data_IF_350108117845
#
_entry.id   IF_350108117845
#
_cell.length_a   1.000
_cell.length_b   1.000
_cell.length_c   1.000
_cell.angle_alpha   90.00
_cell.angle_beta   90.00
_cell.angle_gamma   90.00
#
_symmetry.space_group_name_H-M   'P 1'
#
loop_
_entity.id
_entity.type
_entity.pdbx_description
1 polymer ?
#
# COMPACT_ATOMS: atom_id res chain seq x y z
N UNK A 1 -64.13 -37.44 51.81
CA UNK A 1 -63.04 -38.11 51.25
C UNK A 1 -62.46 -37.08 50.06
N UNK A 2 -63.52 -36.75 48.65
CA UNK A 2 -63.02 -36.16 48.36
C UNK A 2 -63.43 -34.32 48.08
N UNK A 3 -63.88 -33.91 48.66
CA UNK A 3 -63.93 -32.95 49.22
C UNK A 3 -62.40 -32.06 50.09
N UNK A 4 -61.73 -33.05 50.40
CA UNK A 4 -60.61 -32.72 50.91
C UNK A 4 -59.56 -33.00 50.20
N UNK A 5 -59.75 -33.68 49.41
CA UNK A 5 -59.03 -33.71 48.19
C UNK A 5 -58.62 -32.79 47.03
N UNK A 6 -59.74 -32.31 46.52
CA UNK A 6 -59.96 -31.00 45.89
C UNK A 6 -59.75 -29.59 46.19
N UNK A 7 -59.74 -30.16 48.02
CA UNK A 7 -59.16 -28.62 48.64
C UNK A 7 -57.92 -28.53 48.28
N UNK A 8 -57.41 -29.62 49.04
CA UNK A 8 -56.12 -29.51 48.90
C UNK A 8 -55.27 -29.65 47.36
N UNK A 9 -56.08 -30.01 46.39
CA UNK A 9 -55.28 -29.40 45.21
C UNK A 9 -55.47 -28.17 44.82
N UNK A 10 -56.56 -27.35 45.40
CA UNK A 10 -56.79 -26.21 44.81
C UNK A 10 -55.55 -25.23 46.01
N UNK A 11 -55.28 -25.45 46.76
CA UNK A 11 -54.48 -24.81 47.85
C UNK A 11 -53.03 -24.88 47.16
N UNK A 12 -52.46 -26.04 46.17
CA UNK A 12 -51.23 -26.81 46.04
C UNK A 12 -51.10 -25.83 44.40
N UNK A 13 -52.08 -26.11 43.68
CA UNK A 13 -52.29 -24.22 42.52
C UNK A 13 -52.16 -23.22 43.02
N UNK A 14 -52.59 -22.88 44.31
CA UNK A 14 -52.58 -21.13 44.50
C UNK A 14 -50.93 -20.92 44.94
N UNK A 15 -50.34 -22.10 45.98
CA UNK A 15 -49.39 -21.58 46.25
C UNK A 15 -48.07 -21.74 45.09
N UNK A 16 -48.16 -22.70 43.79
CA UNK A 16 -47.21 -22.46 42.86
C UNK A 16 -47.82 -21.29 41.85
N UNK A 17 -48.98 -20.75 41.77
CA UNK A 17 -49.39 -19.87 41.20
C UNK A 17 -48.52 -18.33 41.77
N UNK A 18 -48.54 -18.59 43.25
CA UNK A 18 -47.76 -17.41 43.56
C UNK A 18 -46.09 -17.57 43.87
N UNK A 19 -45.81 -18.58 43.58
CA UNK A 19 -44.14 -18.55 43.63
C UNK A 19 -43.74 -18.42 42.24
N UNK A 20 -44.75 -18.98 40.86
CA UNK A 20 -44.30 -18.31 39.46
C UNK A 20 -44.14 -16.78 39.69
N UNK A 21 -45.50 -15.87 40.51
CA UNK A 21 -45.44 -15.13 40.23
C UNK A 21 -44.48 -14.18 40.65
N UNK A 22 -43.74 -14.44 42.12
CA UNK A 22 -42.17 -14.09 42.51
C UNK A 22 -41.33 -14.35 41.30
N UNK A 23 -41.45 -15.09 40.99
CA UNK A 23 -40.46 -15.25 40.09
C UNK A 23 -40.41 -14.50 38.89
N UNK A 24 -41.79 -14.03 37.95
CA UNK A 24 -41.67 -13.26 37.12
C UNK A 24 -41.16 -11.92 37.97
N UNK A 25 -41.67 -11.54 38.77
CA UNK A 25 -41.77 -9.90 39.33
C UNK A 25 -39.58 -10.13 40.00
N UNK A 26 -39.02 -11.19 40.14
CA UNK A 26 -37.46 -11.25 40.13
C UNK A 26 -36.89 -10.91 38.64
N UNK A 27 -37.49 -12.26 37.92
CA UNK A 27 -37.09 -11.59 36.06
C UNK A 27 -37.72 -9.91 35.50
N UNK A 28 -38.50 -9.75 36.00
CA UNK A 28 -38.50 -7.75 35.29
C UNK A 28 -37.76 -7.29 36.19
N UNK A 29 -37.32 -7.14 37.22
CA UNK A 29 -36.83 -6.32 38.25
C UNK A 29 -35.08 -6.67 37.60
N UNK A 30 -34.84 -7.67 37.45
CA UNK A 30 -33.26 -8.20 36.57
C UNK A 30 -33.21 -7.49 35.29
N UNK A 31 -34.25 -7.86 34.76
CA UNK A 31 -34.65 -7.06 33.48
C UNK A 31 -34.35 -5.41 33.48
N UNK A 32 -35.24 -5.16 33.98
CA UNK A 32 -35.07 -3.38 34.31
C UNK A 32 -33.81 -2.71 34.44
N UNK A 33 -33.10 -3.79 35.31
CA UNK A 33 -31.71 -2.98 35.89
C UNK A 33 -30.88 -3.50 34.76
N UNK A 34 -30.68 -4.42 33.84
CA UNK A 34 -30.10 -4.37 32.71
C UNK A 34 -29.92 -3.84 31.38
N UNK A 35 -31.42 -3.13 31.64
CA UNK A 35 -31.95 -2.17 30.45
C UNK A 35 -31.36 -1.04 31.27
N UNK A 36 -31.42 -0.34 32.04
CA UNK A 36 -30.86 0.79 33.31
C UNK A 36 -29.19 1.06 32.78
N UNK A 37 -28.89 -0.28 32.83
CA UNK A 37 -27.21 -0.29 32.69
C UNK A 37 -26.83 -0.27 31.28
N UNK A 38 -27.75 -0.64 30.34
CA UNK A 38 -27.31 -0.66 29.09
C UNK A 38 -27.55 0.57 28.92
N UNK A 39 -28.21 1.33 28.87
CA UNK A 39 -28.99 2.95 28.82
C UNK A 39 -27.67 3.82 29.14
N UNK A 40 -27.02 3.17 30.10
CA UNK A 40 -25.74 4.39 30.92
C UNK A 40 -24.47 4.03 30.32
N UNK A 41 -24.19 3.07 29.90
CA UNK A 41 -23.07 2.67 29.15
C UNK A 41 -23.00 3.20 27.78
N UNK A 42 -24.63 3.47 27.08
CA UNK A 42 -24.72 4.07 25.55
C UNK A 42 -24.82 5.65 25.68
N UNK A 43 -24.71 6.41 27.18
CA UNK A 43 -24.85 7.32 27.20
C UNK A 43 -23.18 8.19 27.58
N UNK A 44 -22.39 6.37 28.19
CA UNK A 44 -20.81 7.21 28.27
C UNK A 44 -20.38 6.92 26.67
N UNK A 45 -20.61 6.35 26.11
CA UNK A 45 -19.93 6.05 24.94
C UNK A 45 -20.21 7.27 23.90
N UNK A 46 -21.40 7.75 23.95
CA UNK A 46 -21.88 8.70 23.46
C UNK A 46 -21.00 10.25 23.36
N UNK A 47 -21.25 10.27 24.88
CA UNK A 47 -19.96 11.17 25.44
C UNK A 47 -18.58 11.32 24.81
N UNK A 48 -17.96 10.11 24.91
CA UNK A 48 -16.59 9.75 24.28
C UNK A 48 -16.54 9.84 22.79
N UNK A 49 -17.39 9.22 22.20
CA UNK A 49 -17.35 9.90 20.51
C UNK A 49 -17.68 11.14 20.40
N UNK A 50 -18.15 11.98 21.34
CA UNK A 50 -18.35 13.02 21.12
C UNK A 50 -16.91 14.44 21.21
N UNK A 51 -16.59 13.57 22.59
CA UNK A 51 -14.92 14.12 22.95
C UNK A 51 -14.01 13.68 21.87
N UNK A 52 -14.21 12.23 20.80
CA UNK A 52 -13.24 12.37 20.33
C UNK A 52 -13.19 12.95 18.97
N UNK A 53 -14.55 12.94 18.67
CA UNK A 53 -14.72 13.98 17.57
C UNK A 53 -14.01 15.57 17.60
N UNK A 54 -14.44 15.99 18.74
CA UNK A 54 -13.77 17.44 19.21
C UNK A 54 -12.08 17.55 18.95
N UNK A 55 -11.66 16.26 19.02
CA UNK A 55 -10.37 15.95 19.23
C UNK A 55 -9.63 15.78 17.84
N UNK A 56 -10.61 15.14 17.01
CA UNK A 56 -10.23 15.23 15.87
C UNK A 56 -10.31 16.21 14.77
N UNK A 57 -11.30 17.23 15.18
CA UNK A 57 -11.42 18.16 14.36
C UNK A 57 -10.06 18.75 14.95
N UNK A 58 -9.67 19.50 15.62
CA UNK A 58 -9.00 19.98 16.38
C UNK A 58 -7.43 20.02 15.30
N UNK A 59 -6.85 18.22 15.33
CA UNK A 59 -5.71 17.94 14.82
C UNK A 59 -6.02 17.99 13.09
N UNK A 60 -7.08 17.90 12.78
CA UNK A 60 -7.07 18.37 11.40
C UNK A 60 -7.24 20.16 11.32
N UNK A 61 -7.75 20.57 11.78
CA UNK A 61 -7.59 22.29 11.69
C UNK A 61 -5.75 22.56 12.02
N UNK A 62 -4.73 21.54 12.86
CA UNK A 62 -3.75 22.00 13.20
C UNK A 62 -2.23 21.09 11.83
N UNK A 63 -3.34 20.16 11.49
CA UNK A 63 -2.34 19.41 9.94
C UNK A 63 -2.49 20.67 8.70
N UNK A 64 -3.67 21.28 8.67
CA UNK A 64 -3.99 21.92 7.75
C UNK A 64 -2.76 23.25 7.92
N UNK A 65 -2.85 23.80 9.28
CA UNK A 65 -1.78 24.99 9.54
C UNK A 65 -0.21 24.54 8.90
N UNK A 66 0.21 23.03 9.68
CA UNK A 66 1.32 22.52 9.05
C UNK A 66 1.72 22.19 7.82
N UNK A 67 0.76 22.32 6.96
CA UNK A 67 1.12 21.55 5.33
C UNK A 67 0.75 23.32 4.64
N UNK A 68 0.12 24.02 5.50
CA UNK A 68 0.83 25.54 4.93
C UNK A 68 2.22 25.74 4.57
N UNK A 69 2.82 25.89 6.52
CA UNK A 69 4.18 25.65 6.38
C UNK A 69 5.23 25.00 5.58
N UNK A 70 4.75 23.94 5.27
CA UNK A 70 5.85 22.72 4.54
C UNK A 70 5.67 23.30 3.24
N UNK A 71 4.73 23.61 2.69
CA UNK A 71 4.90 24.36 1.32
C UNK A 71 5.34 25.80 1.10
N UNK A 72 5.35 26.59 1.91
CA UNK A 72 6.13 28.05 2.28
C UNK A 72 7.85 27.68 2.33
N UNK A 73 7.82 26.55 3.37
CA UNK A 73 9.30 26.07 3.50
C UNK A 73 9.81 25.39 1.60
N UNK A 74 9.01 24.87 1.48
CA UNK A 74 9.22 23.87 -0.12
C UNK A 74 9.85 25.02 -0.80
N UNK A 75 9.05 26.35 -1.23
CA UNK A 75 9.26 27.78 -1.91
C UNK A 75 10.15 28.03 -1.93
N UNK A 76 10.93 28.56 -0.44
CA UNK A 76 12.58 28.61 0.17
C UNK A 76 13.50 27.64 -0.32
N UNK A 77 13.03 26.36 -0.52
CA UNK A 77 14.13 25.84 -1.02
C UNK A 77 14.33 25.85 -2.50
N UNK A 78 13.21 25.79 -3.01
CA UNK A 78 12.95 26.00 -4.62
C UNK A 78 13.84 27.03 -5.21
N UNK A 79 13.98 28.75 -4.09
CA UNK A 79 14.86 29.85 -4.15
C UNK A 79 16.04 29.21 -3.96
N UNK A 80 16.65 28.44 -3.07
CA UNK A 80 17.60 28.03 -2.85
C UNK A 80 18.56 27.16 -3.64
N UNK A 81 17.65 26.31 -4.13
CA UNK A 81 18.20 25.66 -5.67
C UNK A 81 18.76 26.38 -6.93
N UNK A 82 17.30 27.06 -7.26
CA UNK A 82 17.59 28.59 -8.23
C UNK A 82 19.36 29.39 -7.99
N UNK A 83 19.39 29.44 -6.66
CA UNK A 83 20.74 30.15 -6.60
C UNK A 83 21.72 29.99 -6.61
N UNK A 84 21.26 28.54 -5.99
CA UNK A 84 23.03 27.42 -5.98
C UNK A 84 23.46 27.21 -7.88
N UNK A 85 22.75 26.64 -8.40
CA UNK A 85 22.32 26.73 -9.88
C UNK A 85 23.26 27.82 -10.62
N UNK A 86 22.67 29.16 -10.06
CA UNK A 86 23.49 30.16 -10.86
C UNK A 86 24.56 30.61 -10.31
N UNK A 87 24.73 29.97 -9.03
CA UNK A 87 26.39 30.23 -8.43
C UNK A 87 27.26 29.29 -8.76
N UNK A 88 26.90 28.19 -9.14
CA UNK A 88 27.56 27.48 -9.82
C UNK A 88 27.91 27.36 -11.44
N UNK A 89 27.16 27.98 -12.12
CA UNK A 89 27.13 28.38 -13.39
C UNK A 89 28.07 29.72 -13.36
N UNK A 90 27.87 30.43 -12.46
CA UNK A 90 29.10 31.77 -12.47
C UNK A 90 30.52 30.97 -12.53
N UNK A 91 30.49 30.14 -11.18
CA UNK A 91 31.72 29.45 -10.68
C UNK A 91 32.12 29.17 -11.93
N UNK A 92 31.63 28.25 -12.94
CA UNK A 92 31.97 27.58 -14.22
C UNK A 92 32.53 28.12 -15.25
N UNK A 93 31.59 29.62 -15.69
CA UNK A 93 31.91 30.99 -16.46
C UNK A 93 33.36 32.00 -16.10
N UNK A 94 33.57 31.39 -14.77
CA UNK A 94 35.06 32.30 -14.11
C UNK A 94 36.07 31.11 -14.23
N UNK A 95 35.89 29.79 -13.77
CA UNK A 95 36.75 29.28 -14.50
C UNK A 95 37.11 28.63 -16.06
N UNK A 96 36.04 28.63 -16.58
CA UNK A 96 37.11 28.68 -18.19
C UNK A 96 37.46 30.13 -18.72
N UNK A 97 36.86 31.52 -17.83
CA UNK A 97 37.58 32.72 -18.59
C UNK A 97 39.14 32.81 -17.96
N UNK A 98 39.33 31.88 -16.59
CA UNK A 98 40.60 32.19 -16.36
C UNK A 98 41.93 31.21 -16.90
N UNK A 99 41.97 30.68 -18.28
CA UNK A 99 42.44 30.01 -18.79
C UNK A 99 43.87 29.37 -18.58
N UNK A 100 43.85 28.33 -18.23
CA UNK A 100 45.24 27.84 -18.25
C UNK A 100 46.09 27.49 -16.84
N UNK A 101 45.90 27.65 -15.85
CA UNK A 101 46.90 27.29 -15.03
C UNK A 101 46.80 25.76 -14.29
N UNK A 102 47.70 25.20 -14.54
CA UNK A 102 48.23 23.55 -13.69
C UNK A 102 48.08 24.24 -11.94
N UNK A 103 47.07 24.17 -11.43
CA UNK A 103 46.61 24.54 -9.88
C UNK A 103 45.89 23.13 -9.13
N UNK A 104 47.30 21.85 -9.01
CA UNK A 104 47.20 21.01 -8.48
C UNK A 104 48.32 20.49 -7.49
N UNK A 105 49.02 21.16 -8.61
CA UNK A 105 50.97 21.30 -7.63
C UNK A 105 51.33 22.08 -6.94
N UNK A 106 50.50 23.09 -6.49
CA UNK A 106 51.05 24.57 -6.01
C UNK A 106 50.45 24.52 -4.09
N UNK A 107 49.18 23.31 -4.02
CA UNK A 107 49.46 22.81 -2.44
C UNK A 107 49.98 22.04 -1.53
N UNK A 108 50.54 20.96 -2.62
CA UNK A 108 51.69 20.18 -1.82
C UNK A 108 52.61 20.89 -1.35
N UNK A 109 53.26 21.91 -2.22
CA UNK A 109 54.67 22.11 -1.93
C UNK A 109 54.45 23.59 -1.22
N UNK A 110 53.02 24.37 -0.81
CA UNK A 110 52.90 25.10 0.32
C UNK A 110 52.67 24.74 1.45
N UNK A 111 52.72 23.36 1.28
CA UNK A 111 52.30 22.20 2.72
C UNK A 111 53.70 21.98 3.39
N UNK A 112 54.47 21.75 2.58
CA UNK A 112 55.85 21.11 2.27
C UNK A 112 56.61 22.52 3.11
N UNK A 113 56.66 23.61 2.24
CA UNK A 113 57.36 24.96 2.80
C UNK A 113 56.89 25.11 4.06
N UNK A 114 55.24 25.42 4.46
CA UNK A 114 54.86 25.52 6.15
C UNK A 114 55.22 24.25 7.11
N UNK A 115 55.38 23.27 7.07
CA UNK A 115 55.87 21.95 7.78
C UNK A 115 58.12 22.38 8.22
N UNK A 116 58.30 22.65 6.86
CA UNK A 116 59.70 23.58 7.06
C UNK A 116 60.32 24.28 8.30
N UNK A 117 59.09 25.40 7.55
CA UNK A 117 59.23 26.68 8.34
C UNK A 117 58.97 26.19 9.78
N UNK A 118 57.64 25.43 10.08
CA UNK A 118 57.91 25.23 11.38
C UNK A 118 58.55 24.15 12.07
N UNK A 119 59.56 23.26 11.63
CA UNK A 119 60.74 22.78 12.00
C UNK A 119 62.05 23.66 11.94
N UNK A 120 62.29 24.48 11.52
CA UNK A 120 63.26 25.67 11.42
C UNK A 120 62.89 26.81 12.92
N UNK A 121 61.86 27.45 12.68
CA UNK A 121 61.36 27.96 14.15
C UNK A 121 61.31 27.06 15.20
N UNK A 122 61.28 26.09 15.37
CA UNK A 122 61.03 25.16 16.30
C UNK A 122 62.75 25.07 16.82
N UNK A 123 63.82 24.69 16.15
CA UNK A 123 65.11 24.61 16.27
C UNK A 123 65.69 25.90 16.74
N UNK A 124 65.26 26.85 15.87
CA UNK A 124 65.76 28.68 16.41
C UNK A 124 64.73 28.64 18.33
N UNK A 125 63.81 28.51 18.21
CA UNK A 125 63.25 28.50 19.37
C UNK A 125 64.66 27.52 20.84
N UNK A 126 64.43 26.52 20.09
CA UNK A 126 65.55 25.52 21.06
C UNK A 126 66.95 26.13 21.15
N UNK A 127 67.53 26.58 20.10
CA UNK A 127 68.63 27.42 20.59
C UNK A 127 68.66 28.82 21.10
N UNK A 128 67.31 29.41 20.94
CA UNK A 128 67.72 31.09 22.03
C UNK A 128 67.35 30.32 23.50
N UNK A 129 66.87 29.15 23.31
CA UNK A 129 66.65 28.34 24.83
C UNK A 129 67.58 28.26 25.46
N UNK A 130 68.88 27.33 24.71
CA UNK A 130 70.07 26.84 25.22
C UNK A 130 71.01 28.39 25.70
N UNK A 131 70.75 29.38 24.57
CA UNK A 131 71.99 30.70 25.04
C UNK A 131 71.45 31.51 26.24
N UNK A 132 70.40 31.35 26.58
CA UNK A 132 69.39 31.55 27.88
C UNK A 132 70.19 31.24 28.51
N UNK A 133 70.04 30.02 28.81
CA UNK A 133 70.25 29.31 29.79
C UNK A 133 71.96 29.18 30.21
N UNK A 134 72.71 29.09 28.79
CA UNK A 134 73.97 29.71 29.03
C UNK A 134 74.76 31.22 29.51
N UNK A 135 73.43 32.38 29.07
CA UNK A 135 73.48 33.45 29.92
C UNK A 135 73.23 33.68 31.19
N UNK A 136 72.06 32.42 31.80
CA UNK A 136 72.34 32.38 33.27
C UNK A 136 72.79 31.93 34.24
N UNK A 137 73.60 30.71 33.21
CA UNK A 137 74.93 30.52 34.27
C UNK A 137 76.23 31.29 34.04
N UNK A 138 76.58 31.57 33.45
CA UNK A 138 77.68 33.02 32.57
C UNK A 138 77.66 34.27 33.96
N UNK A 139 76.29 34.67 34.14
CA UNK A 139 75.99 35.21 35.24
C UNK A 139 76.04 35.27 36.69
N UNK A 140 75.57 34.03 37.01
CA UNK A 140 75.69 33.14 38.21
C UNK A 140 77.21 32.94 38.58
N UNK A 141 77.84 32.60 37.69
CA UNK A 141 78.98 32.26 37.29
C UNK A 141 80.52 34.14 37.72
N UNK A 142 79.75 34.64 37.32
CA UNK A 142 80.28 35.89 37.52
C UNK A 142 79.71 36.85 38.64
N UNK A 143 78.85 36.62 39.41
CA UNK A 143 78.24 37.04 40.87
C UNK A 143 78.92 36.17 41.74
N UNK A 144 79.54 34.73 41.55
CA UNK A 144 79.70 34.57 42.74
C UNK A 144 81.84 34.89 42.58
N UNK A 145 82.24 35.10 41.55
CA UNK A 145 83.43 35.38 41.34
C UNK A 145 83.91 36.99 42.04
N UNK A 146 82.60 38.09 41.33
CA UNK A 146 82.60 39.15 42.26
C UNK A 146 82.69 39.68 43.82
N UNK A 147 81.82 38.21 44.59
CA UNK A 147 81.39 37.94 45.59
C UNK A 147 83.01 37.46 46.41
N UNK A 148 83.95 37.16 45.94
CA UNK A 148 85.41 36.70 46.09
C UNK A 148 86.53 37.76 45.99
N UNK A 149 86.39 38.81 45.07
CA UNK A 149 87.25 40.36 45.13
C UNK A 149 87.03 40.90 46.00
N UNK A 150 85.48 41.24 47.09
CA UNK A 150 85.20 41.87 48.06
C UNK A 150 85.94 41.73 49.43
N UNK A 151 86.47 40.62 49.66
CA UNK A 151 86.69 39.90 50.95
C UNK A 151 88.63 40.43 51.22
N UNK A 152 89.76 40.67 49.78
CA UNK A 152 90.89 41.29 50.27
C UNK A 152 91.46 42.19 50.19
N UNK A 153 92.00 43.37 50.71
CA UNK A 153 93.13 44.19 50.48
C UNK A 153 92.88 45.43 50.18
N UNK A 154 93.49 46.28 50.69
CA UNK A 154 94.54 46.98 51.61
C UNK A 154 94.47 48.15 51.91
N UNK A 155 94.18 48.74 52.47
CA UNK A 155 94.57 50.42 52.67
C UNK A 155 96.05 50.63 52.61
N UNK A 156 96.54 51.67 52.17
CA UNK A 156 97.40 52.63 52.94
C UNK A 156 97.17 54.03 52.89
N UNK A 157 97.31 54.42 54.31
CA UNK A 157 97.33 55.71 54.86
C UNK A 157 98.25 56.78 54.52
N UNK A 158 98.45 58.20 54.49
CA UNK A 158 99.28 58.96 55.55
C UNK A 158 100.00 59.99 54.73
N UNK A 159 99.78 61.25 54.68
CA UNK A 159 100.10 62.59 55.33
C UNK A 159 101.40 63.18 54.70
N UNK A 160 100.97 64.85 55.26
CA UNK A 160 102.30 65.86 55.68
C UNK A 160 102.63 66.62 54.15
N UNK A 161 102.44 68.00 53.78
CA UNK A 161 102.99 68.97 54.74
C UNK A 161 104.06 69.63 53.87
N UNK A 162 103.74 71.09 53.23
CA UNK A 162 104.71 71.70 53.38
C UNK A 162 105.03 73.12 51.91
N UNK A 163 104.40 74.35 52.45
CA UNK A 163 105.16 76.11 52.17
C UNK A 163 105.72 76.16 50.57
N UNK A 164 105.13 77.54 50.56
CA UNK A 164 105.30 78.62 50.06
C UNK A 164 106.04 78.99 48.61
N UNK A 165 105.57 79.50 48.13
CA UNK A 165 106.22 81.15 46.91
C UNK A 165 106.70 80.40 45.66
N UNK A 166 105.81 80.79 44.71
CA UNK A 166 106.41 81.32 43.26
C UNK A 166 105.58 82.16 42.47
N UNK A 167 105.48 83.61 42.56
CA UNK A 167 104.84 84.52 42.05
C UNK A 167 104.23 84.85 40.58
N UNK A 168 103.36 85.28 40.83
CA UNK A 168 102.50 86.31 39.35
C UNK A 168 102.60 85.56 37.81
N UNK A 169 103.48 84.49 37.23
CA UNK A 169 102.65 83.97 36.56
C UNK A 169 101.24 83.05 36.44
N UNK A 170 101.11 82.44 37.67
CA UNK A 170 99.73 81.74 38.33
C UNK A 170 98.45 82.02 37.87
N UNK A 171 98.45 83.13 37.95
CA UNK A 171 97.43 83.52 37.98
C UNK A 171 96.38 83.59 36.70
N UNK A 172 97.24 83.82 35.44
CA UNK A 172 95.99 83.66 34.33
C UNK A 172 96.57 82.14 33.73
N UNK A 173 97.31 81.40 34.32
CA UNK A 173 97.03 80.12 34.72
C UNK A 173 96.23 79.20 35.11
N UNK A 174 96.38 79.67 36.65
CA UNK A 174 95.11 78.85 37.29
C UNK A 174 93.67 79.11 36.80
N UNK A 175 93.33 80.46 36.59
CA UNK A 175 92.12 80.95 35.68
C UNK A 175 92.08 80.12 34.26
N UNK A 176 93.27 79.64 33.25
CA UNK A 176 93.11 78.83 32.53
C UNK A 176 92.82 77.20 32.94
N UNK A 177 93.58 77.06 33.78
CA UNK A 177 93.46 75.75 34.27
C UNK A 177 91.89 75.46 35.07
N UNK A 178 91.06 76.55 35.51
CA UNK A 178 89.88 76.46 35.77
C UNK A 178 88.99 76.51 35.00
N UNK A 179 88.83 77.67 33.95
CA UNK A 179 88.15 77.97 32.79
C UNK A 179 88.68 76.14 31.95
N UNK A 180 89.28 75.13 31.45
CA UNK A 180 89.63 74.16 31.36
C UNK A 180 89.17 72.91 32.27
N UNK A 181 88.93 73.18 33.63
CA UNK A 181 88.43 72.30 34.59
C UNK A 181 87.12 72.58 34.40
N UNK A 182 86.38 73.64 34.55
CA UNK A 182 84.51 73.82 33.99
C UNK A 182 84.69 73.60 33.16
N UNK A 183 85.00 73.59 31.94
CA UNK A 183 84.74 73.20 30.96
C UNK A 183 84.84 71.39 30.51
N UNK A 184 85.62 71.27 31.08
CA UNK A 184 85.62 69.48 31.27
C UNK A 184 84.68 68.75 31.52
N UNK A 185 84.75 69.52 33.12
CA UNK A 185 83.76 69.09 33.88
C UNK A 185 82.13 69.44 32.90
N UNK A 186 82.16 70.35 32.47
CA UNK A 186 80.33 70.79 31.59
C UNK A 186 80.34 69.50 30.29
N UNK A 187 81.67 69.61 29.91
CA UNK A 187 81.62 68.69 29.09
C UNK A 187 81.63 66.83 29.17
N UNK A 188 81.73 66.82 30.51
CA UNK A 188 81.52 65.14 31.19
C UNK A 188 80.64 65.20 31.69
N UNK A 189 79.87 65.85 31.69
CA UNK A 189 78.16 66.21 32.80
C UNK A 189 77.59 66.32 31.45
N UNK A 190 78.13 66.83 30.50
CA UNK A 190 77.43 66.70 29.13
C UNK A 190 77.12 65.08 28.60
N UNK A 191 78.32 64.45 28.19
CA UNK A 191 78.21 63.17 27.96
C UNK A 191 77.97 62.02 28.81
N UNK A 192 78.04 62.36 30.09
CA UNK A 192 77.41 61.30 31.27
C UNK A 192 75.58 61.90 31.00
N UNK A 193 74.85 63.15 30.74
CA UNK A 193 73.77 63.32 30.48
C UNK A 193 73.46 62.43 28.99
N UNK A 194 73.65 62.67 27.86
CA UNK A 194 73.52 61.95 26.42
C UNK A 194 73.68 60.30 26.53
N UNK A 195 74.72 59.89 27.46
CA UNK A 195 75.08 58.37 27.84
C UNK A 195 73.84 57.86 28.72
N UNK A 196 73.24 58.68 29.91
CA UNK A 196 71.91 58.53 30.28
C UNK A 196 70.47 58.87 29.72
N UNK A 197 70.69 59.18 28.64
CA UNK A 197 69.45 59.46 27.52
C UNK A 197 69.78 57.95 26.45
N UNK A 198 71.19 57.92 26.07
CA UNK A 198 70.90 56.59 25.45
C UNK A 198 70.37 55.27 25.88
N UNK A 199 71.05 55.42 27.30
CA UNK A 199 70.99 54.07 27.38
C UNK A 199 69.25 54.18 28.43
N UNK A 200 68.29 55.63 28.49
CA UNK A 200 66.81 55.22 28.81
C UNK A 200 66.10 54.93 27.46
N UNK A 201 66.37 55.58 26.82
CA UNK A 201 65.96 55.31 25.27
C UNK A 201 66.19 53.69 24.86
N UNK A 202 67.44 52.97 24.89
CA UNK A 202 67.27 51.82 24.64
C UNK A 202 66.52 50.99 25.41
N UNK A 203 66.41 51.34 27.23
CA UNK A 203 65.60 50.47 27.50
C UNK A 203 63.91 50.53 27.86
N UNK A 204 63.74 51.79 27.10
CA UNK A 204 62.32 51.94 26.78
C UNK A 204 61.94 51.15 25.40
N UNK A 205 62.68 51.13 24.49
CA UNK A 205 62.31 49.86 23.30
C UNK A 205 62.42 48.64 23.65
N UNK A 206 63.75 48.00 24.32
CA UNK A 206 63.33 46.77 25.30
C UNK A 206 62.31 46.36 25.91
N UNK A 207 61.29 47.13 26.80
CA UNK A 207 60.44 47.33 27.23
C UNK A 207 59.18 46.65 26.25
N UNK A 208 58.82 48.02 25.30
CA UNK A 208 58.07 47.81 24.61
C UNK A 208 57.94 46.72 23.51
N UNK A 209 59.17 46.38 23.46
CA UNK A 209 59.42 44.87 22.82
C UNK A 209 58.86 43.75 23.71
N UNK A 210 59.33 43.63 24.92
CA UNK A 210 58.86 42.45 25.86
C UNK A 210 57.34 42.50 25.88
N UNK A 211 56.95 43.77 26.20
CA UNK A 211 55.43 44.05 26.18
C UNK A 211 54.48 43.49 24.97
N UNK A 212 55.07 43.89 23.97
CA UNK A 212 54.40 43.18 22.92
C UNK A 212 54.84 41.97 22.73
N UNK A 213 55.94 41.35 22.86
CA UNK A 213 55.87 39.45 23.06
C UNK A 213 55.00 39.17 24.37
N UNK A 214 54.53 39.22 25.14
CA UNK A 214 53.99 39.27 26.37
C UNK A 214 52.40 38.97 25.67
N UNK A 215 52.05 39.99 24.75
CA UNK A 215 50.58 40.24 24.33
C UNK A 215 50.39 39.19 22.99
N UNK A 216 51.96 38.94 22.39
CA UNK A 216 51.44 38.22 21.54
C UNK A 216 51.42 36.59 21.90
N UNK A 217 51.76 36.36 23.23
CA UNK A 217 52.17 34.94 23.86
C UNK A 217 51.02 34.56 24.37
N UNK A 218 50.22 35.95 24.85
CA UNK A 218 48.50 35.85 25.26
C UNK A 218 47.85 35.25 24.46
N UNK A 219 47.86 36.25 23.21
CA UNK A 219 47.16 35.93 21.85
C UNK A 219 46.59 34.53 21.51
N UNK A 220 48.41 34.28 21.75
CA UNK A 220 48.54 32.88 21.22
C UNK A 220 47.75 31.69 21.77
N UNK A 221 48.15 31.77 23.11
CA UNK A 221 47.27 30.96 24.04
C UNK A 221 45.63 30.92 24.40
N UNK A 222 45.00 32.02 23.69
CA UNK A 222 43.63 31.91 23.79
C UNK A 222 43.32 31.39 22.26
N UNK A 223 43.91 31.56 21.13
CA UNK A 223 44.03 30.95 20.15
C UNK A 223 44.14 29.20 20.24
N UNK A 224 45.05 28.73 21.07
CA UNK A 224 45.06 27.55 21.14
C UNK A 224 43.78 27.01 22.11
N UNK A 225 43.22 27.72 23.05
CA UNK A 225 42.09 27.71 23.80
C UNK A 225 40.99 27.32 22.57
N UNK A 226 40.43 28.50 21.73
CA UNK A 226 39.70 28.11 21.21
C UNK A 226 39.65 27.09 20.05
N UNK A 227 40.86 26.76 19.44
CA UNK A 227 40.95 26.19 18.51
C UNK A 227 40.68 24.46 19.30
N UNK A 228 40.89 23.98 20.54
CA UNK A 228 40.90 23.09 21.24
C UNK A 228 39.28 23.22 21.54
N UNK A 229 38.54 24.31 21.95
CA UNK A 229 37.35 24.15 22.16
C UNK A 229 36.21 23.82 20.94
N UNK A 230 36.93 24.00 19.63
CA UNK A 230 36.49 24.06 18.44
C UNK A 230 36.35 22.64 17.93
N UNK A 231 37.43 22.24 18.28
CA UNK A 231 37.86 20.54 18.18
C UNK A 231 36.64 19.50 18.88
N UNK A 232 36.73 20.05 20.11
CA UNK A 232 35.86 18.99 21.07
C UNK A 232 34.21 19.41 20.25
N UNK A 233 33.98 20.37 20.48
CA UNK A 233 32.56 20.62 19.68
C UNK A 233 32.25 19.83 18.52
N UNK A 234 33.20 20.32 17.22
CA UNK A 234 33.30 19.78 15.79
C UNK A 234 33.09 17.99 15.89
N UNK A 235 33.94 17.37 17.41
CA UNK A 235 33.80 15.91 17.58
C UNK A 235 32.81 15.54 17.97
N UNK A 236 31.66 16.37 18.88
CA UNK A 236 30.50 16.29 19.42
C UNK A 236 29.25 16.37 18.36
N UNK A 237 29.67 17.26 17.50
CA UNK A 237 28.50 17.71 16.45
C UNK A 237 29.00 16.15 15.52
N UNK A 238 29.54 15.94 15.11
CA UNK A 238 30.00 14.46 14.34
C UNK A 238 29.28 13.31 14.97
N UNK A 239 29.38 12.71 16.21
CA UNK A 239 28.66 11.72 16.57
C UNK A 239 27.57 11.78 16.81
N UNK A 240 26.78 13.62 17.36
CA UNK A 240 25.42 13.96 17.21
C UNK A 240 24.08 13.42 15.75
N UNK A 241 25.41 14.03 15.02
CA UNK A 241 24.95 13.31 13.37
C UNK A 241 24.77 11.61 12.65
N UNK A 242 25.60 11.47 13.34
CA UNK A 242 25.47 9.72 13.28
C UNK A 242 24.30 9.34 14.07
N UNK A 243 24.43 10.01 14.68
CA UNK A 243 23.09 9.09 15.92
C UNK A 243 21.67 9.79 15.22
N UNK A 244 21.81 10.67 15.36
CA UNK A 244 20.08 11.05 14.06
C UNK A 244 20.41 10.40 12.78
N UNK A 245 21.56 10.14 12.17
CA UNK A 245 21.17 9.30 10.95
C UNK A 245 20.87 7.87 11.50
N UNK A 246 21.41 7.34 12.03
CA UNK A 246 21.06 5.98 12.50
C UNK A 246 19.36 6.05 12.99
N UNK A 247 19.14 7.33 14.42
CA UNK A 247 17.45 7.56 14.69
C UNK A 247 16.56 7.62 13.10
N UNK A 248 16.60 8.12 12.26
CA UNK A 248 16.54 8.28 10.69
C UNK A 248 16.22 7.15 9.74
N UNK A 249 17.20 6.23 9.92
CA UNK A 249 17.65 5.05 9.27
C UNK A 249 16.29 4.11 10.29
N UNK A 250 16.29 4.18 11.54
CA UNK A 250 14.84 3.58 12.16
C UNK A 250 13.77 3.57 11.64
N UNK A 251 13.52 4.95 11.37
CA UNK A 251 12.42 5.65 11.64
C UNK A 251 11.43 4.89 10.19
N UNK A 252 12.31 4.67 9.19
CA UNK A 252 12.04 4.74 8.04
C UNK A 252 11.84 3.29 7.96
N UNK A 253 12.92 2.86 8.61
CA UNK A 253 12.44 1.13 8.61
C UNK A 253 11.25 0.77 9.34
N UNK A 254 11.15 1.43 10.24
CA UNK A 254 9.41 1.35 11.01
C UNK A 254 8.39 1.99 10.36
N UNK A 255 8.37 2.64 9.10
CA UNK A 255 7.29 3.85 8.52
C UNK A 255 6.93 2.25 7.52
N UNK A 256 7.76 1.99 6.65
CA UNK A 256 7.76 1.02 5.69
C UNK A 256 7.80 -0.19 5.93
N UNK A 257 7.08 -0.57 7.34
CA UNK A 257 7.32 -1.81 7.64
C UNK A 257 5.58 -1.84 7.99
N UNK A 258 4.86 -0.67 8.40
CA UNK A 258 3.74 -0.40 8.89
C UNK A 258 3.17 -0.43 7.95
N UNK A 259 3.76 0.54 6.31
CA UNK A 259 3.10 0.28 5.23
C UNK A 259 2.82 -0.57 4.59
N UNK A 260 4.26 -1.55 4.22
CA UNK A 260 3.66 -3.17 4.14
C UNK A 260 2.29 -3.53 4.58
N UNK A 261 2.33 -3.57 6.57
CA UNK A 261 1.15 -4.53 6.85
C UNK A 261 0.34 -3.78 6.14
N UNK A 262 -0.29 -2.08 6.20
CA UNK A 262 -1.50 -1.85 5.57
C UNK A 262 -2.05 -2.16 4.67
N UNK A 263 -0.61 -2.22 3.65
CA UNK A 263 -1.27 -2.47 1.84
C UNK A 263 -1.99 -4.06 1.83
N UNK A 264 -1.12 -4.77 2.95
CA UNK A 264 -0.90 -6.40 3.00
C UNK A 264 -3.52 -6.45 3.80
N UNK A 265 -3.26 -5.61 4.68
CA UNK A 265 -4.76 -5.71 5.25
C UNK A 265 -5.89 -5.02 4.01
N UNK A 266 -5.27 -3.82 3.66
CA UNK A 266 -6.02 -3.18 2.25
C UNK A 266 -6.75 -3.92 1.54
N UNK A 267 -5.56 -4.95 0.82
CA UNK A 267 -5.72 -5.97 -0.33
C UNK A 267 -6.41 -7.35 0.02
N UNK A 268 -6.77 -7.71 1.92
CA UNK A 268 -7.21 -8.71 2.22
C UNK A 268 -9.13 -8.00 2.26
N UNK A 269 -8.74 -6.84 2.63
CA UNK A 269 -10.70 -6.12 2.47
C UNK A 269 -10.96 -6.39 1.20
N UNK A 270 -10.26 -5.78 0.16
CA UNK A 270 -10.65 -5.40 -0.95
C UNK A 270 -11.23 -7.15 -1.52
N UNK A 271 -10.13 -8.20 -1.53
CA UNK A 271 -10.36 -9.39 -1.78
C UNK A 271 -12.05 -9.90 -1.04
N UNK A 272 -11.92 -9.65 -0.26
CA UNK A 272 -13.01 -9.97 0.63
C UNK A 272 -14.31 -9.16 0.26
N UNK A 273 -14.66 -8.26 -0.08
CA UNK A 273 -15.38 -7.26 -1.17
C UNK A 273 -15.76 -7.85 -2.23
N UNK A 274 -14.75 -8.42 -3.25
CA UNK A 274 -14.91 -8.84 -4.36
C UNK A 274 -15.66 -10.46 -3.50
N UNK A 275 -15.05 -11.20 -2.94
CA UNK A 275 -15.89 -12.45 -2.97
C UNK A 275 -17.27 -12.33 -2.34
N UNK A 276 -17.94 -11.26 -1.69
CA UNK A 276 -19.07 -11.27 -0.92
C UNK A 276 -20.02 -10.75 -2.30
N UNK A 277 -19.45 -9.90 -3.15
CA UNK A 277 -19.67 -9.42 -4.53
C UNK A 277 -20.14 -10.94 -5.62
N UNK A 278 -19.61 -11.23 -5.68
CA UNK A 278 -19.08 -12.63 -6.91
C UNK A 278 -19.92 -13.69 -6.47
N UNK A 279 -20.42 -13.95 -4.53
CA UNK A 279 -21.30 -14.88 -3.87
C UNK A 279 -22.56 -14.17 -3.91
N UNK A 280 -22.99 -12.85 -4.27
CA UNK A 280 -24.35 -12.34 -4.23
C UNK A 280 -24.87 -12.43 -5.69
N UNK A 281 -23.79 -12.31 -6.33
CA UNK A 281 -24.22 -12.84 -7.82
C UNK A 281 -24.37 -13.95 -8.19
N UNK A 282 -23.81 -14.91 -7.56
CA UNK A 282 -24.22 -16.54 -8.13
C UNK A 282 -25.44 -16.93 -6.82
N UNK A 283 -25.95 -16.09 -5.65
CA UNK A 283 -27.25 -15.68 -5.11
C UNK A 283 -28.17 -15.46 -5.51
N UNK A 284 -27.94 -14.38 -6.58
CA UNK A 284 -29.42 -13.77 -7.76
C UNK A 284 -29.23 -14.85 -8.72
N UNK A 285 -28.36 -15.74 -8.98
CA UNK A 285 -28.21 -16.45 -10.45
C UNK A 285 -29.46 -17.47 -10.41
N UNK A 286 -29.20 -18.08 -8.52
CA UNK A 286 -29.52 -19.39 -8.39
C UNK A 286 -31.23 -18.79 -8.22
N UNK A 287 -31.51 -17.90 -7.04
CA UNK A 287 -32.63 -17.02 -7.33
C UNK A 287 -33.39 -16.97 -8.46
N UNK A 288 -32.90 -16.68 -9.74
CA UNK A 288 -33.39 -16.35 -10.98
C UNK A 288 -33.46 -17.66 -11.58
N UNK A 289 -32.72 -18.73 -11.56
CA UNK A 289 -33.16 -19.94 -12.29
C UNK A 289 -33.02 -20.99 -11.18
N UNK A 290 -33.94 -20.83 -10.48
CA UNK A 290 -33.69 -22.26 -9.42
C UNK A 290 -33.74 -23.82 -10.18
N UNK A 291 -32.75 -24.84 -9.86
CA UNK A 291 -32.68 -25.93 -10.54
C UNK A 291 -33.82 -26.82 -10.61
N UNK A 292 -35.31 -26.30 -9.64
CA UNK A 292 -35.89 -27.31 -9.20
C UNK A 292 -37.21 -26.78 -10.16
N UNK A 293 -37.06 -25.62 -11.03
CA UNK A 293 -38.48 -25.99 -11.97
C UNK A 293 -38.33 -26.75 -12.78
N UNK A 294 -37.27 -27.77 -13.56
CA UNK A 294 -37.91 -28.73 -14.39
C UNK A 294 -38.62 -30.06 -13.52
N UNK A 295 -37.87 -30.65 -12.23
CA UNK A 295 -37.92 -31.07 -11.05
C UNK A 295 -39.86 -31.10 -10.91
N UNK A 296 -40.34 -29.72 -10.66
CA UNK A 296 -41.75 -29.63 -9.82
C UNK A 296 -42.73 -29.82 -11.21
N UNK A 297 -42.26 -28.71 -12.58
CA UNK A 297 -43.18 -29.61 -13.27
C UNK A 297 -43.30 -31.17 -13.60
N UNK A 298 -42.36 -32.29 -13.48
CA UNK A 298 -42.40 -33.03 -13.48
C UNK A 298 -42.89 -33.88 -12.16
N UNK A 299 -42.76 -33.04 -11.11
CA UNK A 299 -43.92 -33.86 -9.75
C UNK A 299 -45.25 -33.62 -9.94
N UNK A 300 -45.77 -31.92 -10.75
CA UNK A 300 -46.54 -31.84 -11.00
C UNK A 300 -47.40 -32.72 -12.19
N UNK A 301 -46.97 -33.05 -13.43
CA UNK A 301 -47.52 -33.58 -14.21
C UNK A 301 -47.35 -35.58 -13.96
N UNK A 302 -46.57 -35.89 -12.68
CA UNK A 302 -46.76 -37.17 -11.93
C UNK A 302 -47.91 -37.94 -11.92
N UNK A 303 -49.09 -37.06 -11.25
CA UNK A 303 -50.33 -37.83 -11.33
C UNK A 303 -51.23 -38.31 -12.15
N UNK A 304 -50.91 -37.29 -13.29
CA UNK A 304 -51.96 -37.59 -14.29
C UNK A 304 -51.08 -38.35 -15.25
N UNK A 305 -49.66 -38.80 -15.04
CA UNK A 305 -49.47 -39.72 -15.88
C UNK A 305 -49.15 -41.24 -15.36
N UNK A 306 -49.72 -41.37 -13.54
CA UNK A 306 -49.35 -42.54 -13.12
C UNK A 306 -51.35 -42.80 -13.71
N UNK A 307 -51.98 -41.99 -13.48
CA UNK A 307 -53.82 -42.46 -14.55
C UNK A 307 -53.87 -42.99 -15.87
N UNK A 308 -52.47 -42.13 -17.01
CA UNK A 308 -52.83 -42.39 -17.44
C UNK A 308 -52.09 -43.66 -18.08
N UNK A 309 -51.01 -43.84 -17.61
CA UNK A 309 -50.62 -45.41 -17.77
C UNK A 309 -50.92 -46.61 -17.88
N UNK A 310 -52.28 -46.86 -17.29
CA UNK A 310 -52.80 -48.31 -17.58
C UNK A 310 -53.98 -48.06 -18.91
N UNK A 311 -54.03 -46.97 -18.91
CA UNK A 311 -55.05 -46.94 -20.35
C UNK A 311 -53.99 -46.84 -21.45
N UNK A 312 -52.45 -46.67 -21.39
CA UNK A 312 -51.67 -46.69 -22.16
C UNK A 312 -51.43 -48.35 -22.07
N UNK A 313 -50.94 -48.76 -21.45
CA UNK A 313 -50.48 -50.28 -21.24
C UNK A 313 -51.18 -51.51 -22.55
N UNK A 314 -52.46 -50.65 -22.66
CA UNK A 314 -53.68 -52.30 -23.32
C UNK A 314 -53.03 -51.74 -24.96
N UNK A 315 -51.96 -50.85 -25.49
CA UNK A 315 -51.89 -50.93 -26.86
C UNK A 315 -50.46 -51.44 -26.87
N UNK A 316 -50.56 -52.02 -28.01
CA UNK A 316 -49.17 -52.43 -28.65
C UNK A 316 -48.33 -51.67 -28.64
N UNK A 317 -46.63 -51.52 -29.06
CA UNK A 317 -46.16 -50.37 -29.70
C UNK A 317 -46.35 -50.51 -30.96
N UNK A 318 -46.20 -48.99 -31.89
CA UNK A 318 -46.65 -49.28 -33.21
C UNK A 318 -45.53 -49.85 -34.11
N UNK A 319 -45.84 -50.77 -34.68
CA UNK A 319 -44.71 -51.27 -35.75
C UNK A 319 -45.19 -51.21 -37.01
N UNK A 320 -46.03 -50.71 -37.11
CA UNK A 320 -46.76 -50.67 -38.61
C UNK A 320 -48.13 -51.08 -39.10
N UNK A 321 -48.34 -51.62 -37.57
CA UNK A 321 -49.71 -53.12 -37.88
C UNK A 321 -50.92 -51.90 -38.40
N UNK A 322 -51.40 -50.55 -38.47
CA UNK A 322 -52.51 -50.16 -39.02
C UNK A 322 -51.94 -48.98 -39.28
N UNK A 323 -53.08 -48.02 -40.13
CA UNK A 323 -52.82 -46.72 -40.63
C UNK A 323 -52.36 -45.92 -39.53
N UNK A 324 -51.30 -44.99 -39.51
CA UNK A 324 -50.69 -44.09 -38.14
C UNK A 324 -52.24 -43.32 -37.70
N UNK A 325 -52.73 -43.01 -38.09
CA UNK A 325 -54.04 -41.80 -38.04
C UNK A 325 -55.23 -43.00 -36.88
N UNK A 326 -55.64 -43.78 -37.81
CA UNK A 326 -56.42 -44.84 -36.93
C UNK A 326 -55.88 -45.29 -35.42
N UNK A 327 -54.37 -45.22 -35.53
CA UNK A 327 -53.16 -46.07 -34.24
C UNK A 327 -53.22 -44.95 -33.48
N UNK A 328 -52.89 -43.39 -33.71
CA UNK A 328 -52.72 -42.60 -32.91
C UNK A 328 -54.29 -41.98 -32.64
N UNK A 329 -55.40 -42.21 -32.79
CA UNK A 329 -56.72 -41.65 -32.45
C UNK A 329 -56.97 -42.39 -31.53
N UNK A 330 -56.92 -43.93 -31.82
CA UNK A 330 -57.22 -44.83 -30.40
C UNK A 330 -56.34 -44.57 -29.23
N UNK A 331 -55.13 -44.16 -29.39
CA UNK A 331 -53.93 -43.95 -28.11
C UNK A 331 -54.89 -42.73 -27.18
N UNK A 332 -54.76 -41.48 -28.30
CA UNK A 332 -55.48 -40.28 -27.91
C UNK A 332 -56.75 -40.13 -27.01
N UNK A 333 -57.28 -41.22 -27.85
CA UNK A 333 -58.90 -41.38 -27.14
C UNK A 333 -58.81 -41.84 -26.09
N UNK A 334 -57.88 -42.96 -25.71
CA UNK A 334 -57.92 -43.64 -24.41
C UNK A 334 -57.77 -42.56 -23.17
N UNK A 335 -56.99 -41.91 -23.66
CA UNK A 335 -57.10 -40.65 -22.30
C UNK A 335 -57.41 -39.33 -22.18
N UNK A 336 -58.39 -39.25 -22.86
CA UNK A 336 -59.38 -37.93 -22.91
C UNK A 336 -60.34 -37.37 -22.38
N UNK A 337 -60.47 -38.53 -21.35
CA UNK A 337 -60.94 -38.44 -19.63
C UNK A 337 -60.15 -37.70 -18.92
N UNK A 338 -58.81 -37.64 -19.13
CA UNK A 338 -57.90 -36.94 -18.52
C UNK A 338 -57.40 -35.81 -19.23
N UNK A 339 -58.53 -35.09 -20.17
CA UNK A 339 -58.22 -33.92 -20.81
C UNK A 339 -58.35 -32.49 -20.00
N UNK A 340 -59.15 -32.67 -19.25
CA UNK A 340 -60.07 -31.38 -17.87
C UNK A 340 -58.49 -30.97 -17.12
N UNK A 341 -58.03 -32.86 -16.58
CA UNK A 341 -56.49 -32.51 -16.06
C UNK A 341 -55.16 -31.85 -16.24
N UNK A 342 -55.48 -32.36 -17.77
CA UNK A 342 -54.44 -31.52 -18.43
C UNK A 342 -54.29 -30.44 -19.17
N UNK A 343 -55.35 -29.88 -18.93
CA UNK A 343 -56.27 -28.26 -19.05
C UNK A 343 -55.39 -27.56 -17.86
N UNK A 344 -56.08 -28.39 -16.79
CA UNK A 344 -55.86 -27.22 -15.92
C UNK A 344 -54.52 -27.40 -15.75
N UNK A 345 -53.40 -28.07 -15.48
CA UNK A 345 -51.79 -27.71 -15.66
C UNK A 345 -51.28 -26.65 -16.27
N UNK A 346 -51.90 -27.14 -17.89
CA UNK A 346 -51.43 -26.03 -18.83
C UNK A 346 -51.70 -24.87 -18.50
N UNK A 347 -53.12 -24.67 -17.93
CA UNK A 347 -53.87 -23.24 -17.37
C UNK A 347 -52.54 -22.64 -16.67
N UNK A 348 -52.24 -23.39 -15.31
CA UNK A 348 -51.52 -22.78 -14.66
C UNK A 348 -50.21 -22.55 -14.47
N UNK A 349 -49.53 -23.18 -15.17
CA UNK A 349 -47.97 -23.54 -15.78
C UNK A 349 -48.14 -23.36 -16.89
N UNK A 350 -47.61 -22.59 -17.95
CA UNK A 350 -46.74 -23.05 -18.86
C UNK A 350 -45.72 -23.95 -19.17
N UNK A 351 -45.84 -25.36 -19.98
CA UNK A 351 -45.03 -26.29 -20.36
C UNK A 351 -45.32 -27.45 -19.13
N UNK A 352 -46.47 -27.16 -18.16
CA UNK A 352 -46.59 -28.60 -16.98
C UNK A 352 -46.84 -29.86 -18.29
N UNK A 353 -47.87 -29.15 -19.09
CA UNK A 353 -48.73 -30.40 -19.77
C UNK A 353 -49.20 -30.12 -21.28
N UNK A 354 -47.97 -29.70 -21.97
CA UNK A 354 -47.88 -28.92 -23.13
C UNK A 354 -47.51 -30.00 -24.92
N UNK A 355 -48.02 -29.81 -25.66
CA UNK A 355 -48.09 -30.68 -27.24
C UNK A 355 -46.74 -31.12 -27.13
N UNK A 356 -45.60 -30.76 -26.47
CA UNK A 356 -44.55 -31.34 -26.33
C UNK A 356 -44.17 -32.78 -25.80
N UNK A 357 -45.05 -32.67 -24.21
CA UNK A 357 -45.13 -33.45 -23.68
C UNK A 357 -45.95 -34.41 -24.09
N UNK A 358 -47.47 -34.39 -24.45
CA UNK A 358 -48.04 -34.86 -25.06
C UNK A 358 -47.04 -35.52 -26.45
N UNK A 359 -46.81 -35.32 -27.08
CA UNK A 359 -45.69 -35.39 -28.54
C UNK A 359 -44.81 -36.89 -28.22
N UNK A 360 -44.56 -36.55 -26.99
CA UNK A 360 -43.14 -37.50 -26.09
C UNK A 360 -43.65 -38.67 -25.44
N UNK A 361 -45.33 -38.64 -25.10
CA UNK A 361 -46.13 -39.80 -24.80
C UNK A 361 -46.20 -40.83 -25.80
N UNK A 362 -46.87 -40.19 -26.95
CA UNK A 362 -46.82 -40.95 -28.22
C UNK A 362 -45.54 -41.65 -28.89
N UNK A 363 -44.62 -40.45 -28.47
CA UNK A 363 -43.29 -41.10 -29.30
C UNK A 363 -42.94 -42.71 -28.35
N UNK A 364 -42.98 -42.61 -27.18
CA UNK A 364 -42.63 -43.77 -26.19
C UNK A 364 -43.59 -45.19 -26.86
N UNK A 365 -44.86 -44.62 -27.47
CA UNK A 365 -45.83 -45.58 -28.18
C UNK A 365 -45.06 -46.26 -29.49
N UNK A 366 -43.95 -45.56 -30.08
CA UNK A 366 -43.26 -46.33 -31.34
C UNK A 366 -42.33 -47.28 -31.11
N UNK A 367 -42.24 -48.13 -32.10
CA UNK A 367 -41.62 -49.80 -31.83
C UNK A 367 -40.91 -50.29 -33.23
N UNK A 368 -40.44 -50.89 -32.92
CA UNK A 368 -39.73 -51.53 -34.30
C UNK A 368 -39.26 -50.84 -35.38
N UNK A 369 -39.37 -50.14 -36.60
CA UNK A 369 -38.58 -49.54 -37.46
C UNK A 369 -39.12 -47.75 -37.24
N UNK A 370 -39.91 -47.42 -36.24
CA UNK A 370 -40.47 -46.73 -36.08
C UNK A 370 -39.98 -45.95 -34.77
N UNK A 371 -38.98 -46.97 -34.19
CA UNK A 371 -38.32 -46.52 -32.66
C UNK A 371 -36.98 -46.36 -33.47
N UNK A 372 -36.22 -45.32 -32.93
CA UNK A 372 -36.44 -44.16 -32.41
C UNK A 372 -37.18 -43.29 -33.32
N UNK A 373 -38.21 -42.02 -32.86
CA UNK A 373 -38.43 -41.15 -33.74
C UNK A 373 -37.76 -40.14 -33.94
N UNK A 374 -36.42 -39.46 -35.35
CA UNK A 374 -36.33 -38.27 -34.50
C UNK A 374 -36.40 -37.47 -34.25
N UNK A 375 -35.16 -36.01 -34.20
CA UNK A 375 -35.74 -34.86 -33.67
C UNK A 375 -36.71 -34.14 -34.57
N UNK A 376 -36.32 -33.94 -36.08
CA UNK A 376 -36.73 -33.37 -36.76
C UNK A 376 -37.79 -34.26 -37.83
N UNK A 377 -38.19 -33.92 -38.56
CA UNK A 377 -38.85 -34.82 -40.07
C UNK A 377 -38.34 -34.71 -41.08
N UNK A 378 -37.27 -35.21 -41.17
CA UNK A 378 -37.12 -35.39 -42.89
C UNK A 378 -37.09 -35.93 -43.90
N UNK A 379 -38.71 -36.58 -43.73
CA UNK A 379 -39.42 -37.15 -44.86
C UNK A 379 -40.17 -36.11 -45.77
N UNK A 380 -40.61 -34.77 -44.66
CA UNK A 380 -41.06 -33.58 -45.26
C UNK A 380 -40.54 -32.41 -45.35
N UNK A 381 -40.56 -31.78 -46.78
CA UNK A 381 -39.90 -30.35 -46.91
C UNK A 381 -39.87 -29.21 -45.70
N UNK A 382 -38.97 -28.53 -45.56
CA UNK A 382 -38.44 -27.75 -44.56
C UNK A 382 -38.07 -28.33 -42.78
N UNK A 383 -37.73 -29.97 -42.90
CA UNK A 383 -37.76 -30.77 -41.85
C UNK A 383 -38.00 -30.35 -40.55
N UNK A 384 -39.51 -30.32 -40.42
CA UNK A 384 -39.46 -29.37 -39.10
C UNK A 384 -39.52 -30.40 -38.39
N UNK A 385 -39.66 -29.81 -36.61
CA UNK A 385 -39.27 -30.11 -35.74
C UNK A 385 -40.63 -31.11 -34.97
N UNK A 386 -40.42 -32.43 -34.58
CA UNK A 386 -41.79 -33.34 -34.08
C UNK A 386 -41.56 -33.05 -32.59
N UNK A 387 -42.34 -32.10 -32.29
CA UNK A 387 -42.66 -31.58 -30.97
C UNK A 387 -43.90 -31.57 -30.47
N UNK A 388 -44.79 -31.76 -31.65
CA UNK A 388 -46.67 -31.89 -31.20
C UNK A 388 -46.89 -33.74 -31.62
N UNK A 389 -48.20 -33.64 -31.14
CA UNK A 389 -48.89 -34.50 -31.91
C UNK A 389 -49.04 -34.29 -33.39
N UNK A 390 -49.56 -33.43 -33.79
CA UNK A 390 -49.60 -33.44 -35.61
C UNK A 390 -48.47 -33.66 -36.36
N UNK A 391 -47.10 -32.97 -35.89
CA UNK A 391 -46.23 -33.28 -36.45
C UNK A 391 -45.46 -34.61 -36.12
N UNK A 392 -45.79 -35.09 -35.29
CA UNK A 392 -45.16 -36.93 -35.49
C UNK A 392 -46.43 -37.48 -36.34
N UNK A 393 -47.80 -37.36 -35.90
CA UNK A 393 -48.51 -37.84 -37.04
C UNK A 393 -48.17 -37.56 -38.80
N UNK A 394 -47.33 -36.45 -39.03
CA UNK A 394 -47.16 -36.50 -40.43
C UNK A 394 -45.86 -37.01 -40.30
N UNK A 395 -45.02 -36.89 -39.31
CA UNK A 395 -43.84 -37.96 -40.28
C UNK A 395 -44.05 -39.38 -39.76
N UNK A 396 -44.87 -40.52 -39.40
CA UNK A 396 -45.96 -41.49 -39.09
C UNK A 396 -46.10 -41.55 -40.54
N UNK A 397 -47.30 -40.75 -40.89
CA UNK A 397 -47.93 -41.06 -42.27
C UNK A 397 -46.95 -41.22 -43.67
N UNK A 398 -45.90 -39.81 -43.73
CA UNK A 398 -44.80 -40.11 -44.74
C UNK A 398 -43.77 -41.10 -44.52
N UNK A 399 -43.54 -41.70 -43.29
CA UNK A 399 -43.08 -43.09 -42.88
C UNK A 399 -43.26 -44.31 -43.39
N UNK A 400 -44.45 -44.67 -42.79
CA UNK A 400 -46.11 -45.68 -43.25
C UNK A 400 -46.20 -45.46 -44.95
N UNK A 401 -46.11 -44.39 -45.09
CA UNK A 401 -46.17 -44.78 -46.98
C UNK A 401 -44.82 -45.28 -47.45
N UNK A 402 -43.66 -44.74 -46.97
CA UNK A 402 -42.48 -45.20 -47.74
C UNK A 402 -42.14 -46.56 -47.33
N UNK A 403 -42.40 -47.09 -45.97
CA UNK A 403 -42.26 -48.77 -45.80
C UNK A 403 -42.94 -49.74 -45.54
N UNK A 404 -43.91 -49.20 -46.19
CA UNK A 404 -45.63 -50.15 -45.92
C UNK A 404 -46.43 -49.98 -47.42
N UNK A 405 -46.71 -49.23 -48.16
CA UNK A 405 -47.24 -48.43 -49.27
C UNK A 405 -46.15 -48.73 -50.31
N UNK A 406 -45.03 -48.15 -50.16
CA UNK A 406 -44.24 -47.92 -51.45
C UNK A 406 -44.09 -46.71 -52.17
N UNK A 407 -43.58 -46.13 -53.15
CA UNK A 407 -43.71 -44.88 -53.51
C UNK A 407 -45.50 -44.55 -54.41
N UNK A 408 -45.25 -43.44 -54.56
CA UNK A 408 -46.69 -43.14 -55.34
C UNK A 408 -47.00 -43.84 -56.12
N UNK A 409 -45.77 -43.97 -57.00
CA UNK A 409 -46.15 -44.64 -58.66
C UNK A 409 -47.02 -46.17 -58.16
N UNK A 410 -46.30 -46.49 -57.24
CA UNK A 410 -46.31 -48.08 -56.61
C UNK A 410 -48.01 -47.94 -55.97
N UNK A 411 -48.27 -47.12 -55.03
CA UNK A 411 -49.89 -46.86 -54.78
C UNK A 411 -50.79 -46.97 -55.90
N UNK A 412 -50.63 -45.79 -56.96
CA UNK A 412 -51.68 -45.74 -58.29
C UNK A 412 -51.52 -47.20 -58.64
N UNK A 413 -50.40 -47.64 -59.09
CA UNK A 413 -50.00 -49.02 -59.76
C UNK A 413 -51.50 -49.88 -59.16
N UNK A 414 -51.32 -50.30 -57.65
CA UNK A 414 -51.56 -51.37 -56.67
C UNK A 414 -53.08 -50.70 -56.82
N UNK A 415 -53.74 -49.24 -56.81
CA UNK A 415 -55.25 -49.05 -57.14
C UNK A 415 -55.95 -49.07 -58.10
N UNK A 416 -55.11 -49.02 -59.48
CA UNK A 416 -55.73 -49.14 -60.75
C UNK A 416 -56.09 -50.98 -60.79
N UNK A 417 -55.15 -51.54 -60.00
CA UNK A 417 -55.31 -52.95 -59.94
C UNK A 417 -56.50 -53.50 -58.72
N UNK A 418 -56.47 -52.85 -57.81
CA UNK A 418 -57.61 -53.58 -56.98
C UNK A 418 -59.24 -53.62 -57.44
N UNK A 419 -59.68 -54.32 -57.39
CA UNK A 419 -61.12 -54.81 -57.56
C UNK A 419 -61.85 -55.10 -56.37
N UNK A 420 -63.42 -54.85 -56.56
CA UNK A 420 -64.16 -55.14 -55.44
C UNK A 420 -64.57 -56.72 -56.07
N UNK A 421 -64.09 -57.42 -55.00
CA UNK A 421 -64.67 -58.66 -55.07
C UNK A 421 -66.34 -58.99 -54.65
N UNK A 422 -66.26 -60.78 -55.34
CA UNK A 422 -67.86 -60.91 -54.97
C UNK A 422 -67.60 -60.94 -53.46
N UNK A 423 -67.25 -61.26 -52.28
CA UNK A 423 -67.23 -61.70 -51.57
C UNK A 423 -67.20 -60.14 -50.45
N UNK A 424 -66.50 -58.83 -51.00
CA UNK A 424 -66.20 -57.74 -50.38
C UNK A 424 -67.89 -57.27 -49.80
N UNK A 425 -67.81 -56.78 -48.67
CA UNK A 425 -68.78 -55.83 -48.13
C UNK A 425 -67.99 -54.35 -48.46
N UNK A 426 -68.86 -53.75 -48.06
CA UNK A 426 -68.58 -51.93 -48.29
C UNK A 426 -67.02 -52.15 -47.57
N UNK A 427 -67.45 -52.14 -46.12
CA UNK A 427 -66.14 -51.86 -44.88
C UNK A 427 -65.00 -52.65 -45.45
N UNK A 428 -65.23 -53.69 -45.83
CA UNK A 428 -63.63 -54.68 -46.39
C UNK A 428 -63.10 -53.95 -47.70
N UNK A 429 -63.79 -53.53 -48.77
CA UNK A 429 -63.26 -53.42 -49.82
C UNK A 429 -62.43 -51.67 -49.41
N UNK A 430 -63.40 -50.56 -48.42
CA UNK A 430 -62.32 -49.80 -48.01
C UNK A 430 -61.31 -50.08 -47.33
N UNK A 431 -61.18 -50.62 -46.42
CA UNK A 431 -60.50 -51.22 -45.84
C UNK A 431 -59.07 -51.31 -46.05
N UNK A 432 -58.95 -51.99 -47.63
CA UNK A 432 -58.34 -52.42 -48.71
C UNK A 432 -57.55 -51.11 -48.95
N UNK A 433 -58.54 -50.24 -49.90
CA UNK A 433 -58.34 -49.40 -50.59
C UNK A 433 -57.88 -48.00 -49.95
N UNK A 434 -58.07 -47.83 -48.86
CA UNK A 434 -58.04 -46.53 -47.56
C UNK A 434 -56.20 -46.59 -47.33
N UNK A 435 -55.26 -47.72 -47.05
CA UNK A 435 -54.08 -47.38 -46.81
C UNK A 435 -53.34 -46.80 -48.67
N UNK A 436 -53.71 -47.60 -49.79
CA UNK A 436 -53.11 -46.77 -50.82
C UNK A 436 -53.61 -45.17 -50.89
N UNK A 437 -54.68 -44.66 -50.95
CA UNK A 437 -55.56 -43.31 -51.25
C UNK A 437 -54.64 -42.55 -50.45
N UNK A 438 -54.32 -42.95 -48.83
CA UNK A 438 -53.29 -42.12 -48.20
C UNK A 438 -52.08 -41.69 -48.90
N UNK A 439 -51.58 -42.82 -50.12
CA UNK A 439 -50.48 -42.61 -50.86
C UNK A 439 -50.14 -41.61 -52.19
N UNK A 440 -51.68 -41.33 -52.49
CA UNK A 440 -52.07 -40.06 -53.55
C UNK A 440 -52.14 -38.79 -53.26
N UNK A 441 -51.97 -37.70 -53.50
CA UNK A 441 -52.04 -36.24 -53.12
C UNK A 441 -53.29 -36.08 -53.80
N UNK A 442 -54.48 -35.49 -52.99
CA UNK A 442 -55.43 -34.97 -53.05
C UNK A 442 -55.72 -33.86 -54.05
N UNK A 443 -54.49 -33.37 -55.20
CA UNK A 443 -54.21 -32.80 -56.55
C UNK A 443 -53.33 -33.18 -57.47
N UNK A 444 -53.24 -34.41 -57.21
CA UNK A 444 -52.19 -35.11 -58.54
C UNK A 444 -53.31 -34.89 -59.72
N UNK A 445 -53.52 -34.27 -60.72
CA UNK A 445 -53.71 -33.70 -62.53
C UNK A 445 -53.75 -35.20 -63.10
N UNK A 446 -52.37 -36.10 -62.41
CA UNK A 446 -52.71 -37.14 -63.23
C UNK A 446 -53.60 -38.48 -63.02
N UNK A 447 -54.21 -38.21 -61.95
CA UNK A 447 -55.78 -39.16 -61.37
C UNK A 447 -57.02 -39.19 -62.24
N UNK A 448 -56.82 -38.16 -62.83
CA UNK A 448 -57.83 -37.47 -63.84
C UNK A 448 -57.76 -38.22 -65.24
N UNK A 449 -56.50 -38.99 -66.10
CA UNK A 449 -56.21 -39.29 -67.07
C UNK A 449 -56.75 -40.59 -67.59
N UNK A 450 -57.63 -41.52 -66.42
CA UNK A 450 -57.84 -43.18 -66.39
C UNK A 450 -59.10 -43.27 -65.40
N UNK A 451 -60.11 -42.83 -66.00
CA UNK A 451 -61.64 -43.63 -65.73
C UNK A 451 -62.03 -43.97 -67.10
#
# INVERSE_FOLDING_TARGET
MGELQQSNQELHEVVVIGIREERIRFLEEELNNAIELSTQDKKELLEEISKLKRIVHQLEEENKKKDKEISNKDKLISEFDERETKLKNRIREISKSAGNTPKTQDYTRLVDENEHLLCQNFALSLLRYRDRLELINTREALQNAQAWNTENEFNPDENSLDIYNFDQNLDMDLVNVRWDRDTYMQERDQAVQERNQLRANAQNQVNRMIDNIARKQTCIGELLREKFALQILYRRNAHHLQRCRADRGLLEYNRDRLYERYEKWKNKTQAERQNILNLNQQILALHNNPPNQINMADARRLPVLKLMAPALAKFQPYTGQEPPDDYLDKVIQSWAYLEGHMAVLEGANAGDFDNAVKCNILKSMMGGKYAPVPANNGLVVGNPAINSPDTLRAWMRAKYQRETVGNQQSAIQRLTQERYQPYDTPDTYEARIRPLLLGVVDNDVQVLGVI
#
